data_IF_672413879686
#
_entry.id   IF_672413879686
#
_cell.length_a   1.000
_cell.length_b   1.000
_cell.length_c   1.000
_cell.angle_alpha   90.00
_cell.angle_beta   90.00
_cell.angle_gamma   90.00
#
_symmetry.space_group_name_H-M   'P 1'
#
loop_
_entity.id
_entity.type
_entity.pdbx_description
1 polymer ?
#
# COMPACT_ATOMS: atom_id res chain seq x y z
N UNK A 1 26.40 10.27 -15.24
CA UNK A 1 24.85 9.61 -15.39
C UNK A 1 24.21 9.79 -14.42
N UNK A 2 23.08 9.43 -14.49
CA UNK A 2 21.88 9.37 -13.48
C UNK A 2 21.28 8.51 -13.09
N UNK A 3 21.25 7.64 -11.84
CA UNK A 3 20.68 6.40 -11.78
C UNK A 3 19.38 6.71 -11.18
N UNK A 4 18.24 5.45 -11.16
CA UNK A 4 17.10 5.89 -10.57
C UNK A 4 17.24 4.96 -9.30
N UNK A 5 17.06 4.94 -8.55
CA UNK A 5 17.12 3.60 -7.46
C UNK A 5 15.27 3.37 -7.14
N UNK A 6 14.53 2.66 -7.10
CA UNK A 6 13.27 2.49 -6.51
C UNK A 6 13.69 1.38 -4.93
N UNK A 7 13.39 2.33 -3.98
CA UNK A 7 13.34 1.54 -2.64
C UNK A 7 11.64 0.94 -2.51
N UNK A 8 11.79 -0.12 -2.42
CA UNK A 8 10.39 -0.90 -2.39
C UNK A 8 10.40 -1.52 -0.48
N UNK A 9 8.85 -0.29 -0.03
CA UNK A 9 8.40 -0.97 1.17
C UNK A 9 7.61 -1.82 1.06
N UNK A 10 7.73 -3.23 2.37
CA UNK A 10 6.32 -3.86 2.15
C UNK A 10 5.82 -3.73 3.56
N UNK A 11 4.58 -3.54 3.55
CA UNK A 11 3.85 -3.68 4.59
C UNK A 11 3.14 -4.69 4.73
N UNK A 12 2.94 -5.80 5.74
CA UNK A 12 1.62 -6.50 6.23
C UNK A 12 0.51 -5.66 6.77
N UNK A 13 -0.98 -6.02 6.60
CA UNK A 13 -2.00 -6.16 6.94
C UNK A 13 -3.05 -7.17 7.38
N UNK A 14 -3.27 -7.54 8.40
CA UNK A 14 -4.43 -7.62 8.98
C UNK A 14 -5.51 -7.30 8.44
N UNK A 15 -6.36 -7.68 7.37
CA UNK A 15 -7.75 -7.54 7.00
C UNK A 15 -8.99 -8.65 6.63
N UNK A 16 -10.44 -7.80 7.01
CA UNK A 16 -11.05 -9.25 7.08
C UNK A 16 -11.68 -8.85 5.29
N UNK A 17 -12.47 -10.72 4.79
CA UNK A 17 -12.53 -10.74 3.50
C UNK A 17 -13.46 -9.77 3.03
N UNK A 18 -14.54 -9.08 4.01
CA UNK A 18 -15.30 -8.61 3.76
C UNK A 18 -14.94 -6.78 3.80
N UNK A 19 -13.51 -6.50 3.95
CA UNK A 19 -12.78 -4.98 3.89
C UNK A 19 -12.66 -4.43 2.06
N UNK A 20 -12.70 -3.54 2.14
CA UNK A 20 -12.51 -3.16 0.51
C UNK A 20 -10.96 -2.42 0.30
N UNK A 21 -10.92 -2.42 -0.86
CA UNK A 21 -9.37 -2.05 -1.22
C UNK A 21 -8.99 -0.29 -0.96
N UNK A 22 -10.21 0.21 -0.90
CA UNK A 22 -10.16 1.66 -0.38
C UNK A 22 -9.97 1.73 1.24
N UNK A 23 -10.54 0.72 2.37
CA UNK A 23 -10.36 0.20 3.51
C UNK A 23 -8.88 -0.15 3.84
N UNK A 24 -8.63 -1.07 2.93
CA UNK A 24 -7.24 -1.25 3.25
C UNK A 24 -5.98 -0.69 2.80
N UNK A 25 -6.54 0.44 2.42
CA UNK A 25 -5.09 1.49 1.46
C UNK A 25 -5.06 2.15 2.54
N UNK A 26 -6.51 2.52 3.49
CA UNK A 26 -6.45 3.42 4.80
C UNK A 26 -5.51 3.22 5.70
N UNK A 27 -5.94 1.75 6.03
CA UNK A 27 -5.22 0.95 7.19
C UNK A 27 -3.67 1.22 7.30
N UNK A 28 -3.54 1.21 5.26
CA UNK A 28 -1.76 1.19 5.35
C UNK A 28 -1.84 2.53 5.70
N UNK A 29 -2.52 4.01 5.34
CA UNK A 29 -1.57 5.24 5.25
C UNK A 29 -1.52 5.29 7.05
N UNK A 30 -2.86 4.89 7.55
CA UNK A 30 -2.40 4.95 9.29
C UNK A 30 -1.04 4.31 9.83
N UNK A 31 -1.06 2.91 9.33
CA UNK A 31 0.27 2.64 10.27
C UNK A 31 1.31 3.15 9.08
N UNK A 32 1.06 3.81 7.81
CA UNK A 32 2.61 3.89 7.69
C UNK A 32 2.77 5.73 7.84
N UNK A 33 1.90 6.40 8.87
CA UNK A 33 2.07 7.95 8.76
C UNK A 33 2.43 8.57 7.54
N UNK A 34 1.47 7.91 6.24
CA UNK A 34 1.85 8.20 4.91
C UNK A 34 0.43 8.55 4.23
N UNK A 35 0.33 9.81 3.22
CA UNK A 35 -1.04 9.95 2.60
C UNK A 35 -0.67 9.37 1.39
N UNK A 36 -1.39 8.40 0.57
CA UNK A 36 -1.56 8.30 -0.42
C UNK A 36 -2.36 9.22 -1.98
N UNK A 37 -1.26 10.15 -2.36
CA UNK A 37 -2.07 11.21 -3.10
C UNK A 37 -2.23 10.41 -4.63
N UNK A 38 -1.80 9.29 -5.16
CA UNK A 38 -2.26 8.80 -6.33
C UNK A 38 -2.14 7.49 -5.45
N UNK A 39 -3.83 6.52 -5.96
CA UNK A 39 -4.22 5.48 -5.80
C UNK A 39 -4.04 4.40 -7.19
N UNK A 40 -2.74 4.31 -7.13
CA UNK A 40 -2.10 3.31 -8.16
C UNK A 40 -2.52 1.81 -7.59
N UNK A 41 -3.29 0.97 -7.92
CA UNK A 41 -2.95 -0.10 -6.99
C UNK A 41 -3.00 -1.45 -7.97
N UNK A 42 -1.67 -1.77 -7.88
CA UNK A 42 -1.67 -3.01 -8.91
C UNK A 42 -1.46 -4.11 -7.90
N UNK A 43 -1.71 -5.31 -8.23
CA UNK A 43 -2.06 -6.79 -8.41
C UNK A 43 -0.56 -7.59 -8.49
N UNK A 44 -0.25 -8.29 -7.73
CA UNK A 44 1.04 -8.32 -8.55
C UNK A 44 1.07 -9.85 -9.18
N UNK A 45 0.05 -10.76 -8.59
CA UNK A 45 -0.02 -12.17 -9.08
C UNK A 45 -0.08 -11.49 -10.66
N UNK A 46 -1.14 -10.87 -11.14
CA UNK A 46 -1.81 -10.73 -12.39
C UNK A 46 -1.12 -9.70 -13.34
N UNK A 47 -0.55 -9.00 -12.46
CA UNK A 47 -0.34 -7.70 -12.94
C UNK A 47 -1.56 -6.50 -13.52
N UNK A 48 -2.41 -7.42 -12.79
CA UNK A 48 -3.70 -6.07 -12.64
C UNK A 48 -3.50 -4.71 -12.24
N UNK A 49 -4.30 -4.06 -12.62
CA UNK A 49 -4.13 -2.53 -12.14
C UNK A 49 -5.83 -2.19 -11.40
N UNK A 50 -5.81 -2.52 -10.08
CA UNK A 50 -7.26 -2.51 -9.48
C UNK A 50 -8.03 -0.83 -9.61
N UNK A 51 -8.73 -0.73 -10.20
CA UNK A 51 -9.16 0.94 -10.76
C UNK A 51 -10.33 1.22 -9.80
N UNK A 52 -11.13 0.56 -10.11
CA UNK A 52 -12.24 0.04 -8.40
C UNK A 52 -11.74 -0.30 -7.04
N UNK A 53 -11.82 0.52 -6.53
CA UNK A 53 -11.66 0.19 -5.26
C UNK A 53 -12.27 -0.15 -4.15
N UNK A 54 -13.84 0.04 -4.64
CA UNK A 54 -14.93 -0.15 -3.71
C UNK A 54 -15.60 -1.77 -3.55
N UNK A 55 -15.29 -2.45 -4.09
CA UNK A 55 -15.33 -4.17 -3.92
C UNK A 55 -14.32 -4.38 -2.32
N UNK A 56 -15.02 -5.84 -2.19
CA UNK A 56 -14.54 -6.00 -0.98
C UNK A 56 -13.39 -7.22 -1.60
N UNK A 57 -12.26 -7.43 -0.72
CA UNK A 57 -11.36 -8.95 -1.05
C UNK A 57 -11.76 -9.87 -1.41
N UNK A 58 -13.14 -10.06 -1.24
CA UNK A 58 -14.06 -11.63 -1.33
C UNK A 58 -14.33 -11.44 -2.80
N UNK A 59 -15.09 -10.01 -3.17
CA UNK A 59 -15.06 -10.29 -4.60
C UNK A 59 -14.35 -10.00 -5.79
N UNK A 60 -13.39 -9.82 -5.08
CA UNK A 60 -11.89 -9.76 -5.99
C UNK A 60 -11.11 -10.70 -6.26
N UNK A 61 -11.91 -11.85 -5.41
CA UNK A 61 -10.87 -12.86 -5.27
C UNK A 61 -9.58 -12.84 -4.25
N UNK A 62 -9.32 -11.86 -3.47
CA UNK A 62 -8.50 -11.61 -2.86
C UNK A 62 -7.91 -12.96 -1.72
N UNK A 63 -6.62 -13.86 -1.91
CA UNK A 63 -6.34 -14.38 -0.82
C UNK A 63 -5.29 -14.27 0.14
N UNK A 64 -4.82 -14.76 0.92
CA UNK A 64 -4.04 -14.51 2.09
C UNK A 64 -2.73 -14.87 1.44
N UNK A 65 -1.37 -13.60 1.85
CA UNK A 65 -0.53 -13.51 1.42
C UNK A 65 -0.11 -13.14 0.12
N UNK A 66 -1.20 -12.29 -0.40
CA UNK A 66 -1.32 -11.35 -1.45
C UNK A 66 -0.49 -10.55 -1.74
N UNK A 67 0.31 -10.05 -2.62
CA UNK A 67 1.10 -8.67 -2.94
C UNK A 67 0.69 -7.85 -3.66
N UNK A 68 0.20 -7.02 -2.97
CA UNK A 68 -0.19 -5.64 -4.14
C UNK A 68 1.12 -3.95 -3.95
N UNK A 69 1.31 -4.07 -5.55
CA UNK A 69 1.94 -2.46 -5.55
C UNK A 69 1.36 -1.48 -5.30
N UNK A 70 1.50 -0.71 -4.57
CA UNK A 70 0.75 0.92 -4.35
C UNK A 70 2.08 1.93 -4.35
N UNK A 71 1.36 2.52 -5.36
CA UNK A 71 2.83 3.78 -5.67
C UNK A 71 2.23 4.89 -4.79
N UNK A 72 3.13 5.05 -3.94
CA UNK A 72 3.11 6.70 -2.74
C UNK A 72 3.98 7.42 -3.77
N UNK A 73 2.92 8.75 -3.76
CA UNK A 73 3.47 10.02 -4.37
C UNK A 73 3.60 10.54 -3.11
N UNK A 74 5.00 10.51 -2.85
CA UNK A 74 4.84 11.52 -1.39
C UNK A 74 4.88 12.95 -1.78
N UNK A 75 3.98 13.91 -1.36
CA UNK A 75 3.84 15.47 -1.53
C UNK A 75 3.81 15.59 0.01
N UNK A 76 5.05 16.22 -0.03
CA UNK A 76 5.27 16.51 1.63
C UNK A 76 4.39 16.37 2.33
N UNK A 77 4.86 15.19 2.79
CA UNK A 77 4.62 14.77 4.37
C UNK A 77 5.14 13.58 4.78
N UNK A 78 7.03 14.21 4.98
CA UNK A 78 7.37 13.13 5.70
C UNK A 78 7.11 13.74 7.34
N UNK A 79 6.82 13.17 7.70
CA UNK A 79 5.94 13.06 9.31
C UNK A 79 8.05 13.42 9.99
N UNK A 80 8.74 13.88 10.26
CA UNK A 80 10.04 14.16 10.70
C UNK A 80 10.15 13.41 11.89
N UNK A 81 9.23 12.72 12.70
CA UNK A 81 8.82 12.20 13.68
C UNK A 81 8.50 10.83 13.80
N UNK A 82 9.28 10.04 12.40
CA UNK A 82 9.80 8.79 12.45
C UNK A 82 11.00 8.46 12.56
N UNK A 83 11.53 9.14 13.50
CA UNK A 83 12.90 8.02 14.25
C UNK A 83 12.60 6.88 14.69
N UNK A 84 12.61 6.34 13.68
CA UNK A 84 13.11 5.05 13.49
C UNK A 84 14.32 4.48 14.69
N UNK A 85 13.66 4.19 15.73
CA UNK A 85 14.35 3.67 16.98
C UNK A 85 15.43 2.47 15.88
N UNK A 86 16.41 2.91 15.65
CA UNK A 86 17.39 1.38 16.03
C UNK A 86 17.37 1.11 17.08
N UNK A 87 16.69 -0.20 17.54
CA UNK A 87 16.97 -1.25 17.74
C UNK A 87 18.14 -2.28 17.44
N UNK A 88 19.54 -1.99 18.22
CA UNK A 88 20.55 -2.80 17.61
C UNK A 88 20.26 -4.56 18.33
#
# INVERSE_FOLDING_TARGET
MRIRIKLVRTTELEVSKGDTIKSVLRSFETKEGARLSHRMVKRMSTSELIRNLNPSLEELGIEDGELFQVHLDFRNGINKDASYNQIC
#
